data_IF_549135208512
#
_entry.id   IF_549135208512
#
_cell.length_a   1.000
_cell.length_b   1.000
_cell.length_c   1.000
_cell.angle_alpha   90.00
_cell.angle_beta   90.00
_cell.angle_gamma   90.00
#
_symmetry.space_group_name_H-M   'P 1'
#
loop_
_entity.id
_entity.type
_entity.pdbx_description
1 polymer ?
#
# COMPACT_ATOMS: atom_id res chain seq x y z
N UNK A 1 -5.41 4.77 -1.90
CA UNK A 1 -4.45 4.58 -1.08
C UNK A 1 -4.59 2.97 -1.32
N UNK A 2 -3.09 2.20 -1.33
CA UNK A 2 -3.31 0.80 -1.82
C UNK A 2 -2.45 0.72 0.05
N UNK A 3 -3.36 -0.18 0.92
CA UNK A 3 -2.82 -0.96 1.93
C UNK A 3 -2.25 -2.45 1.36
N UNK A 4 -1.63 -2.64 2.51
CA UNK A 4 -1.08 -4.21 2.41
C UNK A 4 -1.97 -5.34 2.76
N UNK A 5 -1.77 -6.41 2.33
CA UNK A 5 -2.79 -7.69 2.84
C UNK A 5 -1.76 -9.16 3.39
N UNK A 6 -2.26 -9.24 4.61
CA UNK A 6 -1.40 -10.24 4.99
C UNK A 6 -2.52 -11.66 4.42
N UNK A 7 -1.56 -12.53 3.92
CA UNK A 7 -1.73 -13.64 3.31
C UNK A 7 -1.52 -14.74 4.79
N UNK A 8 -2.20 -16.02 4.96
CA UNK A 8 -2.03 -16.98 5.41
C UNK A 8 -0.47 -18.04 5.02
N UNK A 9 -0.13 -17.45 3.78
CA UNK A 9 0.68 -18.54 3.10
C UNK A 9 1.69 -17.21 2.32
N UNK A 10 2.52 -17.44 1.91
CA UNK A 10 3.35 -16.93 1.00
C UNK A 10 2.57 -16.74 -0.13
N UNK A 11 2.27 -15.40 -0.97
CA UNK A 11 1.91 -14.79 -1.76
C UNK A 11 2.21 -15.89 -2.88
N UNK A 12 1.59 -16.33 -4.21
CA UNK A 12 2.01 -16.56 -5.36
C UNK A 12 2.44 -15.60 -6.23
N UNK A 13 3.81 -16.01 -6.92
CA UNK A 13 4.46 -14.85 -7.60
C UNK A 13 3.72 -14.35 -8.56
N UNK A 14 3.03 -14.93 -9.56
CA UNK A 14 2.02 -14.51 -10.47
C UNK A 14 0.68 -13.47 -9.82
N UNK A 15 0.63 -13.69 -8.85
CA UNK A 15 -0.53 -12.65 -8.29
C UNK A 15 -0.25 -10.98 -8.36
N UNK A 16 -0.98 -10.32 -9.10
CA UNK A 16 -1.44 -9.24 -9.78
C UNK A 16 -1.54 -8.11 -8.66
N UNK A 17 -1.05 -8.63 -7.50
CA UNK A 17 -1.36 -8.00 -6.22
C UNK A 17 -0.21 -8.22 -5.05
N UNK A 18 0.84 -8.91 -5.64
CA UNK A 18 1.99 -9.01 -5.10
C UNK A 18 3.36 -8.08 -4.47
N UNK A 19 3.22 -6.86 -5.28
CA UNK A 19 3.29 -5.83 -4.34
C UNK A 19 2.50 -5.10 -2.92
N UNK A 20 1.52 -5.94 -2.83
CA UNK A 20 0.91 -5.39 -1.62
C UNK A 20 0.46 -6.79 -0.67
N UNK A 21 0.66 -7.58 -1.46
CA UNK A 21 1.05 -9.09 -0.31
C UNK A 21 1.87 -9.73 0.17
N UNK A 22 1.62 -9.96 1.20
CA UNK A 22 3.11 -10.38 2.25
C UNK A 22 2.64 -12.11 3.22
N UNK A 23 3.31 -12.59 3.50
CA UNK A 23 2.79 -13.30 4.30
C UNK A 23 2.72 -13.25 5.36
N UNK A 24 1.97 -13.53 6.27
CA UNK A 24 2.12 -13.83 7.61
C UNK A 24 2.66 -14.32 8.88
N UNK A 25 2.32 -14.55 9.94
CA UNK A 25 3.23 -15.11 10.70
C UNK A 25 1.97 -16.33 11.58
N UNK A 26 2.76 -17.86 11.50
CA UNK A 26 2.07 -18.25 11.85
C UNK A 26 1.76 -18.62 13.70
N UNK A 27 0.73 -18.93 14.02
CA UNK A 27 0.49 -18.79 15.36
C UNK A 27 0.03 -17.10 15.83
N UNK A 28 -0.03 -16.08 14.85
CA UNK A 28 0.00 -14.43 15.40
C UNK A 28 -0.78 -13.94 14.42
N UNK A 29 -2.45 -14.49 14.24
CA UNK A 29 -2.92 -13.99 13.27
C UNK A 29 -3.38 -12.50 14.01
N UNK A 30 -4.03 -12.55 14.84
CA UNK A 30 -4.37 -11.40 15.43
C UNK A 30 -3.44 -10.37 15.49
N UNK A 31 -1.92 -10.39 15.60
CA UNK A 31 -1.13 -9.42 14.93
C UNK A 31 -0.97 -9.15 13.96
N UNK A 32 -1.08 -9.91 12.86
CA UNK A 32 -1.26 -9.49 11.58
C UNK A 32 -2.47 -8.81 11.06
N UNK A 33 -3.78 -9.33 11.80
CA UNK A 33 -5.17 -8.56 11.63
C UNK A 33 -4.41 -6.84 12.14
N UNK A 34 -4.12 -6.89 13.31
CA UNK A 34 -4.02 -5.31 13.81
C UNK A 34 -3.00 -4.46 13.13
N UNK A 35 -1.71 -5.13 12.38
CA UNK A 35 -0.89 -4.27 11.80
C UNK A 35 -1.41 -4.22 10.48
N UNK A 36 -2.43 -4.72 9.76
CA UNK A 36 -3.00 -4.71 8.81
C UNK A 36 -4.59 -3.10 9.11
N UNK A 37 -4.89 -3.48 10.00
CA UNK A 37 -5.86 -2.53 9.95
C UNK A 37 -4.71 -1.08 10.79
N UNK A 38 -3.84 -1.15 11.38
CA UNK A 38 -2.87 0.20 12.22
C UNK A 38 -2.77 0.87 10.23
N UNK A 39 -2.27 0.14 9.73
CA UNK A 39 -1.46 0.81 8.36
C UNK A 39 -2.61 1.14 7.48
N UNK A 40 -3.72 0.17 7.35
CA UNK A 40 -4.77 1.07 6.37
C UNK A 40 -5.38 2.51 7.43
N UNK A 41 -5.41 2.43 8.37
CA UNK A 41 -6.10 3.51 9.42
C UNK A 41 -4.92 4.94 9.10
N UNK A 42 -3.79 5.05 9.23
CA UNK A 42 -3.09 6.15 8.78
C UNK A 42 -2.51 6.13 7.45
N UNK A 43 -2.41 5.32 6.48
CA UNK A 43 -2.68 5.61 5.11
C UNK A 43 -3.90 6.62 4.85
N UNK A 44 -5.81 6.50 5.33
CA UNK A 44 -6.20 6.85 5.32
C UNK A 44 -6.30 8.35 6.18
N UNK A 45 -4.79 8.22 7.15
CA UNK A 45 -5.54 9.33 8.02
C UNK A 45 -4.41 10.34 7.00
N UNK A 46 -3.81 10.00 6.31
CA UNK A 46 -2.92 10.94 5.58
C UNK A 46 -3.05 11.38 4.05
N UNK A 47 -4.49 10.83 3.88
CA UNK A 47 -5.27 10.88 2.38
C UNK A 47 -4.68 11.95 1.83
N UNK A 48 -5.27 13.20 2.20
CA UNK A 48 -5.09 15.07 1.60
C UNK A 48 -3.59 15.01 1.45
N UNK A 49 -2.56 14.85 2.55
CA UNK A 49 -1.84 14.62 2.15
C UNK A 49 -0.74 14.25 0.93
N UNK A 50 -0.85 12.86 1.05
CA UNK A 50 -0.89 12.04 -0.56
C UNK A 50 -1.26 12.41 -1.89
N UNK A 51 -2.71 12.87 -1.43
CA UNK A 51 -3.70 12.99 -2.84
C UNK A 51 -2.81 14.28 -3.30
N UNK A 52 -2.43 15.42 -2.60
CA UNK A 52 -1.58 16.56 -2.51
C UNK A 52 -0.28 16.38 -3.44
N UNK A 53 0.32 15.71 -3.05
CA UNK A 53 2.00 15.02 -3.32
C UNK A 53 1.92 14.53 -4.76
N UNK A 54 0.68 13.80 -5.08
CA UNK A 54 0.44 12.97 -6.32
C UNK A 54 0.08 13.64 -7.56
N UNK A 55 -0.76 14.72 -6.95
CA UNK A 55 -1.30 15.98 -7.99
C UNK A 55 0.57 16.68 -8.54
N UNK A 56 1.02 17.20 -7.51
CA UNK A 56 2.24 17.86 -7.58
C UNK A 56 3.12 16.89 -8.60
N UNK A 57 3.06 16.21 -8.26
CA UNK A 57 4.15 14.98 -9.23
C UNK A 57 3.72 14.77 -10.52
N UNK A 58 2.20 14.74 -10.74
CA UNK A 58 1.74 14.71 -12.49
C UNK A 58 1.63 15.68 -13.04
N UNK A 59 2.15 17.16 -12.27
CA UNK A 59 2.02 18.36 -12.97
C UNK A 59 3.83 18.43 -13.53
N UNK A 60 4.68 18.25 -12.41
CA UNK A 60 5.98 17.89 -13.03
C UNK A 60 6.49 16.91 -14.06
N UNK A 61 6.11 15.66 -14.01
CA UNK A 61 6.21 14.85 -15.34
C UNK A 61 5.68 15.48 -16.25
N UNK A 62 4.11 16.08 -16.30
CA UNK A 62 3.72 16.58 -17.83
C UNK A 62 4.66 17.55 -18.47
N UNK A 63 5.75 18.22 -17.25
CA UNK A 63 6.44 19.66 -18.11
C UNK A 63 7.58 19.08 -18.78
N UNK A 64 8.46 17.86 -17.91
CA UNK A 64 9.46 17.22 -18.37
C UNK A 64 9.04 16.92 -19.81
N UNK A 65 8.04 16.44 -20.57
CA UNK A 65 7.59 15.72 -21.49
C UNK A 65 7.44 16.59 -22.45
N UNK A 66 7.34 17.98 -22.04
CA UNK A 66 7.07 18.90 -23.23
C UNK A 66 8.25 19.45 -23.72
N UNK A 67 9.55 19.04 -23.62
CA UNK A 67 10.64 19.98 -23.37
C UNK A 67 11.51 19.29 -24.71
#
# INVERSE_FOLDING_TARGET
LVSIKILKLEPASDSPNIKHEIAGISGATKTCEGVMDLLLKDLLKYEKYFRKIRNENVIEEVVTDVK
#
